data_IF_859772123123
#
_entry.id   IF_859772123123
#
_cell.length_a   1.000
_cell.length_b   1.000
_cell.length_c   1.000
_cell.angle_alpha   90.00
_cell.angle_beta   90.00
_cell.angle_gamma   90.00
#
_symmetry.space_group_name_H-M   'P 1'
#
loop_
_entity.id
_entity.type
_entity.pdbx_description
1 polymer ?
#
# COMPACT_ATOMS: atom_id res chain seq x y z
N UNK A 1 20.24 -33.96 61.49
CA UNK A 1 20.69 -34.25 60.01
C UNK A 1 19.38 -33.94 59.48
N UNK A 2 19.17 -32.16 59.15
CA UNK A 2 18.11 -31.80 58.35
C UNK A 2 18.84 -30.89 57.69
N UNK A 3 18.81 -31.02 56.10
CA UNK A 3 19.97 -30.66 54.54
C UNK A 3 19.06 -28.95 54.44
N UNK A 4 19.89 -28.07 54.64
CA UNK A 4 19.08 -26.89 54.36
C UNK A 4 18.77 -26.65 52.75
N UNK A 5 18.02 -26.75 51.51
CA UNK A 5 17.50 -26.45 50.39
C UNK A 5 17.98 -25.16 50.02
N UNK A 6 19.05 -25.16 48.44
CA UNK A 6 19.93 -24.12 47.97
C UNK A 6 18.70 -22.98 47.87
N UNK A 7 18.43 -22.01 48.63
CA UNK A 7 18.23 -20.53 48.49
C UNK A 7 18.08 -19.93 47.15
N UNK A 8 17.11 -19.97 46.86
CA UNK A 8 16.05 -19.23 45.16
C UNK A 8 16.26 -17.93 45.50
N UNK A 9 16.74 -16.93 46.22
CA UNK A 9 16.78 -15.78 46.29
C UNK A 9 17.52 -15.10 45.44
N UNK A 10 18.81 -15.48 44.64
CA UNK A 10 19.13 -14.66 43.92
C UNK A 10 19.40 -14.65 42.48
N UNK A 11 18.23 -15.00 42.15
CA UNK A 11 18.14 -14.18 40.75
C UNK A 11 17.43 -12.71 40.68
N UNK A 12 18.40 -11.86 41.04
CA UNK A 12 17.90 -10.50 40.93
C UNK A 12 17.93 -9.96 39.51
N UNK A 13 16.79 -9.44 39.11
CA UNK A 13 16.85 -9.18 37.64
C UNK A 13 18.42 -8.26 37.27
N UNK A 14 19.15 -9.23 36.55
CA UNK A 14 19.83 -8.66 35.35
C UNK A 14 18.78 -7.41 34.38
N UNK A 15 18.50 -6.62 35.11
CA UNK A 15 18.26 -5.23 33.70
C UNK A 15 19.55 -5.20 32.54
N UNK A 16 18.90 -5.60 31.70
CA UNK A 16 19.68 -5.85 30.63
C UNK A 16 19.76 -4.47 30.23
N UNK A 17 21.45 -3.97 30.51
CA UNK A 17 21.56 -2.60 29.97
C UNK A 17 21.72 -2.51 28.05
N UNK A 18 20.28 -1.58 28.14
CA UNK A 18 20.23 -1.64 25.91
C UNK A 18 21.12 -0.85 26.24
N UNK A 19 21.47 -1.61 24.64
CA UNK A 19 22.80 -1.33 24.55
C UNK A 19 22.42 0.85 23.42
N UNK A 20 23.36 1.25 23.44
CA UNK A 20 23.61 2.82 22.91
C UNK A 20 22.39 2.67 21.59
N UNK A 21 22.71 1.72 20.85
CA UNK A 21 22.11 2.01 19.49
C UNK A 21 20.34 1.31 19.70
N UNK A 22 20.16 0.73 21.20
CA UNK A 22 18.68 0.27 20.74
C UNK A 22 17.95 1.46 21.69
N UNK A 23 18.64 2.13 22.15
CA UNK A 23 17.89 3.56 23.25
C UNK A 23 17.98 4.75 21.62
N UNK A 24 18.82 4.48 21.12
CA UNK A 24 18.61 5.33 19.70
C UNK A 24 17.76 5.40 18.58
N UNK A 25 17.61 3.88 18.48
CA UNK A 25 16.23 3.19 17.71
C UNK A 25 15.20 3.70 18.57
N UNK A 26 14.98 3.53 19.48
CA UNK A 26 13.92 3.35 20.37
C UNK A 26 13.29 4.79 20.31
N UNK A 27 14.33 5.92 20.41
CA UNK A 27 13.97 7.31 20.52
C UNK A 27 13.43 7.96 19.06
N UNK A 28 13.98 7.14 18.12
CA UNK A 28 13.84 7.44 16.75
C UNK A 28 12.44 7.38 16.19
N UNK A 29 12.15 5.91 17.07
CA UNK A 29 10.77 5.33 16.92
C UNK A 29 9.68 5.92 17.44
N UNK A 30 10.07 6.12 18.87
CA UNK A 30 8.73 7.61 19.63
C UNK A 30 8.96 8.57 19.33
N UNK A 31 9.63 9.23 18.28
CA UNK A 31 9.49 10.44 17.75
C UNK A 31 8.69 10.44 16.25
N UNK A 32 9.01 8.91 15.59
CA UNK A 32 8.31 9.04 14.16
C UNK A 32 6.64 8.71 14.68
N UNK A 33 6.60 8.05 16.06
CA UNK A 33 5.00 7.88 16.22
C UNK A 33 4.19 9.08 16.75
N UNK A 34 5.42 9.85 17.93
CA UNK A 34 4.72 11.34 18.24
C UNK A 34 4.48 12.38 17.40
N UNK A 35 5.46 12.46 16.24
CA UNK A 35 4.84 13.39 15.13
C UNK A 35 3.70 12.50 14.24
N UNK A 36 3.42 11.62 14.11
CA UNK A 36 2.79 10.93 13.20
C UNK A 36 1.07 11.45 13.63
N UNK A 37 0.74 11.07 15.31
CA UNK A 37 0.33 11.88 16.40
C UNK A 37 -0.18 12.58 16.41
N UNK A 38 0.75 13.82 16.06
CA UNK A 38 0.11 15.36 16.89
C UNK A 38 -0.94 16.04 15.76
N UNK A 39 -0.84 15.61 14.28
CA UNK A 39 -1.29 16.61 13.42
C UNK A 39 -1.13 17.82 13.40
N UNK A 40 -0.09 18.23 13.69
CA UNK A 40 0.90 19.43 13.97
C UNK A 40 1.71 19.05 12.71
N UNK A 41 2.12 20.41 12.14
CA UNK A 41 3.66 20.17 11.76
C UNK A 41 4.51 19.88 11.95
N UNK A 42 4.86 19.18 11.76
CA UNK A 42 6.19 17.71 12.08
C UNK A 42 7.08 18.90 11.92
N UNK A 43 8.07 18.36 13.36
CA UNK A 43 9.46 19.34 13.29
C UNK A 43 10.15 18.81 12.97
N UNK A 44 10.39 19.06 11.59
CA UNK A 44 11.23 18.65 10.63
C UNK A 44 12.69 18.32 11.25
N UNK A 45 13.09 19.65 11.50
CA UNK A 45 14.34 19.84 11.98
C UNK A 45 14.71 18.84 13.51
N UNK A 46 13.84 18.53 14.17
CA UNK A 46 13.91 17.56 15.33
C UNK A 46 14.05 16.25 14.72
N UNK A 47 13.02 15.66 13.79
CA UNK A 47 13.24 14.49 13.39
C UNK A 47 14.50 14.05 12.32
N UNK A 48 15.13 15.13 11.69
CA UNK A 48 16.37 14.83 10.93
C UNK A 48 17.42 14.71 11.73
N UNK A 49 17.55 15.68 13.14
CA UNK A 49 18.91 15.44 14.02
C UNK A 49 18.95 14.37 14.43
N UNK A 50 17.76 13.56 15.09
CA UNK A 50 17.86 12.19 15.61
C UNK A 50 18.00 10.68 14.65
N UNK A 51 17.31 11.22 13.08
CA UNK A 51 17.44 10.69 11.96
C UNK A 51 19.27 10.66 12.33
N UNK A 52 19.73 11.49 11.49
CA UNK A 52 21.13 11.95 11.94
C UNK A 52 22.05 10.65 12.96
N UNK A 53 21.58 11.38 14.10
CA UNK A 53 21.67 10.52 15.07
C UNK A 53 21.75 8.89 15.02
N UNK A 54 20.88 8.71 14.68
CA UNK A 54 20.51 6.93 14.55
C UNK A 54 21.42 6.58 13.06
N UNK A 55 21.68 7.55 12.30
CA UNK A 55 22.24 6.72 11.13
C UNK A 55 24.09 7.10 11.54
N UNK A 56 24.64 7.71 12.35
CA UNK A 56 25.91 8.03 12.54
C UNK A 56 26.12 6.76 13.54
N UNK A 57 25.05 6.50 14.20
CA UNK A 57 25.52 5.19 15.17
C UNK A 57 25.49 3.84 14.58
N UNK A 58 23.98 3.71 13.46
CA UNK A 58 24.34 2.35 12.49
C UNK A 58 25.00 2.08 11.73
N UNK A 59 25.33 3.69 11.09
CA UNK A 59 26.79 2.77 9.94
C UNK A 59 28.23 2.06 10.80
N UNK A 60 28.49 2.39 11.73
CA UNK A 60 30.07 1.56 11.85
C UNK A 60 29.34 0.34 12.43
N UNK A 61 28.06 -0.03 12.80
CA UNK A 61 27.81 -1.28 13.35
C UNK A 61 27.77 -2.07 11.83
N UNK A 62 26.64 -1.70 10.88
CA UNK A 62 26.41 -2.18 9.55
C UNK A 62 27.84 -2.66 9.21
N UNK A 63 28.92 -1.42 9.34
CA UNK A 63 29.83 -1.88 8.07
C UNK A 63 30.83 -2.87 9.13
N UNK A 64 30.38 -3.08 10.52
CA UNK A 64 31.41 -4.44 11.17
C UNK A 64 30.51 -5.60 10.84
N UNK A 65 28.97 -5.40 10.94
CA UNK A 65 28.67 -6.64 10.40
C UNK A 65 28.44 -7.60 9.05
N UNK A 66 28.79 -6.29 7.83
CA UNK A 66 29.40 -6.70 7.00
C UNK A 66 30.34 -7.30 7.09
N UNK A 67 31.63 -6.41 7.76
CA UNK A 67 32.91 -6.97 7.51
C UNK A 67 32.46 -8.75 8.25
N UNK A 68 31.86 -8.92 9.72
CA UNK A 68 31.90 -10.27 9.75
C UNK A 68 31.17 -11.36 9.00
N UNK A 69 30.30 -10.65 7.98
CA UNK A 69 29.93 -11.27 7.11
C UNK A 69 30.63 -11.86 5.84
N UNK A 70 31.63 -10.77 5.55
CA UNK A 70 32.70 -11.21 4.47
C UNK A 70 33.55 -11.81 5.20
N UNK A 71 34.33 -11.85 6.37
CA UNK A 71 35.12 -12.83 6.75
C UNK A 71 34.49 -14.27 7.06
N UNK A 72 33.33 -14.16 7.32
CA UNK A 72 32.87 -15.69 6.93
C UNK A 72 32.52 -16.34 5.96
N UNK A 73 33.08 -15.98 4.58
CA UNK A 73 33.27 -16.38 3.42
C UNK A 73 31.99 -16.24 2.74
N UNK A 74 30.94 -15.12 2.98
CA UNK A 74 30.09 -14.94 1.99
C UNK A 74 30.68 -13.64 1.57
N UNK A 75 31.82 -13.43 0.99
CA UNK A 75 31.89 -12.41 -0.42
C UNK A 75 31.05 -11.86 -1.25
N UNK A 76 30.94 -10.79 -1.52
CA UNK A 76 30.33 -10.47 -2.73
C UNK A 76 30.69 -10.74 -3.48
N UNK A 77 30.53 -11.85 -4.71
CA UNK A 77 31.28 -12.00 -5.70
C UNK A 77 31.31 -11.35 -6.60
N UNK A 78 32.56 -10.71 -7.12
CA UNK A 78 33.18 -9.79 -7.62
C UNK A 78 32.87 -10.36 -9.24
N UNK A 79 32.21 -8.98 -9.80
CA UNK A 79 32.08 -9.11 -11.21
C UNK A 79 33.07 -10.27 -11.97
N UNK A 80 34.21 -9.88 -11.65
CA UNK A 80 34.85 -10.40 -12.62
C UNK A 80 35.25 -12.04 -12.68
N UNK A 81 34.24 -12.75 -12.33
CA UNK A 81 33.77 -14.44 -12.45
C UNK A 81 35.37 -15.21 -11.73
N UNK A 82 36.01 -14.79 -11.41
CA UNK A 82 36.77 -15.71 -11.29
C UNK A 82 37.31 -16.07 -9.31
N UNK A 83 36.20 -17.22 -9.49
CA UNK A 83 36.52 -18.41 -8.25
C UNK A 83 38.09 -19.07 -8.47
N UNK A 84 38.44 -18.61 -7.73
CA UNK A 84 39.45 -19.31 -7.12
C UNK A 84 39.32 -20.14 -5.82
N UNK A 85 39.32 -21.38 -6.46
CA UNK A 85 39.28 -22.55 -5.58
C UNK A 85 41.02 -22.97 -4.76
N UNK A 86 40.54 -22.57 -3.78
CA UNK A 86 41.93 -22.55 -2.86
C UNK A 86 41.28 -24.27 -2.23
N UNK A 87 41.96 -24.92 -2.16
CA UNK A 87 41.47 -25.98 -1.66
C UNK A 87 42.62 -26.18 -0.47
N UNK A 88 41.90 -26.26 1.14
CA UNK A 88 42.41 -26.21 2.30
C UNK A 88 40.77 -26.08 3.26
N UNK A 89 41.19 -27.27 3.70
CA UNK A 89 39.76 -28.07 4.25
C UNK A 89 40.16 -27.43 5.65
N UNK A 90 39.07 -26.91 6.75
CA UNK A 90 38.83 -26.59 7.63
C UNK A 90 38.64 -25.18 8.10
N UNK A 91 38.00 -24.99 6.53
CA UNK A 91 37.14 -23.13 7.20
C UNK A 91 35.88 -23.46 7.99
N UNK A 92 35.41 -22.65 9.13
CA UNK A 92 34.47 -22.66 10.07
C UNK A 92 32.96 -22.95 9.02
N UNK A 93 32.34 -23.66 9.42
CA UNK A 93 30.83 -24.44 9.00
C UNK A 93 30.09 -23.10 10.12
N UNK A 94 30.06 -21.76 9.44
CA UNK A 94 29.53 -20.92 10.50
C UNK A 94 28.03 -21.28 9.82
N UNK A 95 27.56 -20.98 11.38
CA UNK A 95 26.08 -20.70 11.02
C UNK A 95 25.27 -19.98 10.40
N UNK A 96 25.06 -20.11 9.28
CA UNK A 96 24.03 -19.90 7.99
C UNK A 96 23.08 -19.03 8.39
N UNK A 97 22.57 -19.80 10.32
CA UNK A 97 21.17 -18.52 11.17
C UNK A 97 21.97 -17.36 11.51
N UNK A 98 23.53 -16.98 11.64
CA UNK A 98 24.01 -16.07 12.49
C UNK A 98 24.04 -15.19 11.08
N UNK A 99 24.36 -15.51 9.33
CA UNK A 99 23.86 -14.74 8.46
C UNK A 99 22.89 -14.19 8.22
N UNK A 100 21.49 -14.73 8.47
CA UNK A 100 20.29 -14.65 8.42
C UNK A 100 20.29 -13.52 9.26
N UNK A 101 20.38 -13.95 10.51
CA UNK A 101 19.98 -12.78 11.62
C UNK A 101 20.73 -11.85 11.55
N UNK A 102 22.10 -11.48 10.66
CA UNK A 102 22.70 -10.09 10.74
C UNK A 102 22.20 -9.68 9.36
N UNK A 103 21.70 -10.53 8.42
CA UNK A 103 21.08 -9.75 7.26
C UNK A 103 19.70 -9.11 7.52
N UNK A 104 18.80 -10.14 8.69
CA UNK A 104 17.80 -8.97 9.41
C UNK A 104 17.38 -8.09 10.13
N UNK A 105 18.16 -8.08 10.56
CA UNK A 105 19.43 -6.50 11.70
C UNK A 105 19.07 -5.42 10.67
N UNK A 106 19.99 -5.74 9.82
CA UNK A 106 20.49 -4.80 8.51
C UNK A 106 19.06 -4.09 7.36
N UNK A 107 18.48 -5.17 7.24
CA UNK A 107 17.58 -4.72 6.35
C UNK A 107 16.11 -4.03 7.63
N UNK A 108 15.77 -4.21 8.51
CA UNK A 108 15.25 -3.49 9.72
C UNK A 108 15.69 -1.86 10.06
N UNK A 109 16.60 -1.68 9.82
CA UNK A 109 18.02 -0.54 10.04
C UNK A 109 17.43 0.42 8.70
N UNK A 110 17.45 -0.11 7.72
CA UNK A 110 17.23 0.61 6.75
C UNK A 110 15.67 0.30 6.31
N UNK A 111 15.43 0.07 6.29
CA UNK A 111 13.48 0.04 6.40
C UNK A 111 12.76 1.19 7.27
N UNK A 112 13.95 1.23 8.79
CA UNK A 112 13.46 2.32 9.88
C UNK A 112 13.76 3.78 8.94
N UNK A 113 15.08 3.55 8.45
CA UNK A 113 15.60 4.96 7.82
C UNK A 113 15.01 5.67 6.72
N UNK A 114 14.40 4.42 5.45
CA UNK A 114 13.74 4.70 4.59
C UNK A 114 12.09 5.38 5.21
N UNK A 115 11.64 4.67 5.98
CA UNK A 115 10.14 5.76 7.12
C UNK A 115 10.45 6.48 7.32
N UNK A 116 11.49 6.50 8.04
CA UNK A 116 11.85 8.13 8.90
C UNK A 116 12.18 9.16 7.31
N UNK A 117 13.03 8.92 6.70
CA UNK A 117 12.98 9.74 5.37
C UNK A 117 12.02 10.22 4.71
N UNK A 118 10.88 9.15 4.27
CA UNK A 118 9.98 9.54 3.32
C UNK A 118 8.49 10.35 4.44
N UNK A 119 9.00 9.96 5.66
CA UNK A 119 7.84 11.59 6.88
C UNK A 119 8.51 12.58 6.34
N UNK A 120 9.84 12.63 6.48
CA UNK A 120 10.27 14.41 6.06
C UNK A 120 9.80 14.55 4.60
N UNK A 121 10.41 13.61 3.67
CA UNK A 121 9.78 13.99 2.31
C UNK A 121 8.09 14.30 1.87
N UNK A 122 7.45 13.75 2.73
CA UNK A 122 6.23 13.85 2.07
C UNK A 122 5.56 15.35 3.38
N UNK A 123 6.54 16.08 3.90
CA UNK A 123 5.79 17.51 4.44
C UNK A 123 6.02 18.54 2.93
N UNK A 124 4.87 19.14 3.25
CA UNK A 124 4.71 19.87 2.31
C UNK A 124 5.07 21.48 2.22
N UNK A 125 6.01 21.92 3.56
CA UNK A 125 6.37 23.08 3.53
C UNK A 125 7.90 22.86 3.08
N UNK A 126 8.73 23.30 2.01
CA UNK A 126 9.27 23.67 1.03
C UNK A 126 10.39 23.41 2.12
N UNK A 127 11.25 22.48 2.14
CA UNK A 127 12.76 22.51 2.53
C UNK A 127 13.17 23.85 2.21
N UNK A 128 13.75 25.06 3.30
CA UNK A 128 13.88 26.54 3.06
C UNK A 128 15.57 25.91 2.56
N UNK A 129 16.15 27.38 2.59
CA UNK A 129 17.90 27.11 2.29
C UNK A 129 18.54 26.30 3.14
N UNK A 130 17.51 24.98 3.67
CA UNK A 130 18.52 23.77 4.38
C UNK A 130 18.63 22.20 3.35
N UNK A 131 19.59 21.91 3.93
CA UNK A 131 20.01 20.78 2.48
C UNK A 131 19.30 19.80 1.96
N UNK A 132 18.28 19.71 1.67
CA UNK A 132 18.09 18.37 0.96
C UNK A 132 19.29 17.25 0.72
N UNK A 133 20.61 18.18 0.15
CA UNK A 133 21.60 16.92 0.34
C UNK A 133 21.81 16.20 1.34
N UNK A 134 22.22 16.47 2.33
CA UNK A 134 22.42 15.12 3.60
C UNK A 134 21.14 14.33 3.55
N UNK A 135 20.28 14.31 3.32
CA UNK A 135 18.96 13.54 3.03
C UNK A 135 19.17 12.40 1.88
N UNK A 136 19.50 12.95 1.14
CA UNK A 136 19.79 12.43 0.12
C UNK A 136 21.16 11.14 -0.11
N UNK A 137 21.76 12.06 0.55
CA UNK A 137 23.32 11.43 0.76
C UNK A 137 23.28 10.29 1.69
N UNK A 138 22.07 10.33 2.91
CA UNK A 138 22.00 9.17 3.70
C UNK A 138 21.42 8.17 2.95
N UNK A 139 20.51 8.79 1.83
CA UNK A 139 19.19 7.62 0.74
C UNK A 139 20.24 6.56 0.18
N UNK A 140 21.02 7.14 -0.15
CA UNK A 140 22.04 6.76 -1.35
C UNK A 140 22.89 5.99 -0.30
N UNK A 141 23.56 6.01 0.58
CA UNK A 141 24.36 5.07 1.99
C UNK A 141 23.51 4.31 2.25
N UNK A 142 22.20 4.47 2.59
CA UNK A 142 21.37 3.31 3.17
C UNK A 142 21.00 2.56 1.66
N UNK A 143 20.70 3.07 0.35
CA UNK A 143 20.77 1.91 -0.86
C UNK A 143 21.37 1.34 -1.28
N UNK A 144 23.14 1.91 -1.03
CA UNK A 144 24.45 0.99 -1.40
C UNK A 144 24.57 -0.07 -0.01
N UNK A 145 23.85 0.08 0.92
CA UNK A 145 24.01 -0.86 2.25
C UNK A 145 23.23 -2.02 1.71
N UNK A 146 21.84 -1.64 1.73
CA UNK A 146 20.87 -2.66 0.99
C UNK A 146 21.54 -3.69 -0.10
N UNK A 147 22.09 -2.76 -1.48
CA UNK A 147 22.62 -3.48 -2.32
C UNK A 147 23.71 -4.78 -1.89
N UNK A 148 24.36 -4.56 -0.92
CA UNK A 148 25.70 -4.78 -0.04
C UNK A 148 25.02 -6.12 0.66
N UNK A 149 23.77 -6.03 1.27
CA UNK A 149 23.05 -6.82 1.67
C UNK A 149 21.80 -7.89 1.17
N UNK A 150 21.51 -7.54 0.46
CA UNK A 150 21.12 -8.57 -0.60
C UNK A 150 22.28 -9.43 -0.54
N UNK A 151 21.96 -10.70 -0.47
CA UNK A 151 22.97 -11.95 -0.73
C UNK A 151 22.21 -11.83 -2.51
N UNK A 152 23.28 -11.87 -3.29
CA UNK A 152 23.41 -11.97 -4.58
C UNK A 152 22.45 -13.34 -4.83
N UNK A 153 20.80 -13.23 -4.73
CA UNK A 153 19.72 -14.17 -4.87
C UNK A 153 18.80 -13.63 -6.61
N UNK A 154 19.70 -12.56 -6.91
CA UNK A 154 19.71 -11.66 -8.24
C UNK A 154 21.01 -11.97 -8.38
N UNK A 155 21.57 -13.28 -8.90
CA UNK A 155 22.37 -12.82 -9.87
C UNK A 155 21.65 -12.76 -11.11
N UNK A 156 21.77 -11.49 -12.24
CA UNK A 156 20.77 -10.83 -12.73
C UNK A 156 20.25 -12.12 -13.86
N UNK A 157 19.14 -12.70 -13.80
CA UNK A 157 18.51 -13.85 -13.75
C UNK A 157 18.92 -14.06 -15.49
N UNK A 158 19.25 -15.72 -15.28
CA UNK A 158 20.40 -16.05 -16.45
C UNK A 158 20.31 -16.13 -17.86
N UNK A 159 18.89 -15.38 -18.47
CA UNK A 159 18.41 -14.62 -19.35
C UNK A 159 18.82 -13.29 -19.76
N UNK A 160 19.08 -12.63 -18.44
CA UNK A 160 19.34 -10.94 -18.95
C UNK A 160 21.32 -10.80 -18.99
N UNK A 161 21.73 -12.16 -19.28
CA UNK A 161 23.58 -12.15 -20.45
C UNK A 161 23.20 -12.73 -21.76
N UNK A 162 21.67 -13.07 -21.67
CA UNK A 162 21.82 -13.90 -23.42
C UNK A 162 21.14 -12.73 -24.22
N UNK A 163 22.15 -11.80 -24.66
CA UNK A 163 21.56 -11.26 -26.03
C UNK A 163 21.53 -11.68 -27.39
N UNK A 164 21.61 -13.32 -27.54
CA UNK A 164 21.68 -13.58 -29.03
C UNK A 164 20.43 -14.23 -29.14
N UNK A 165 19.10 -14.25 -28.46
CA UNK A 165 18.12 -14.62 -28.84
C UNK A 165 17.74 -16.20 -29.34
N UNK A 166 19.21 -16.84 -29.29
CA UNK A 166 19.34 -18.67 -29.33
C UNK A 166 17.70 -19.60 -28.90
N UNK A 167 17.94 -20.62 -29.38
CA UNK A 167 17.43 -21.53 -28.79
C UNK A 167 17.58 -22.10 -27.76
N UNK A 168 18.72 -21.99 -27.15
CA UNK A 168 19.74 -22.19 -26.02
C UNK A 168 19.26 -21.01 -24.73
N UNK A 169 18.95 -19.87 -25.22
CA UNK A 169 18.52 -18.63 -24.00
C UNK A 169 16.76 -18.91 -24.09
N UNK A 170 16.44 -19.22 -25.08
CA UNK A 170 14.86 -20.16 -24.83
C UNK A 170 15.01 -20.93 -23.79
N UNK A 171 15.58 -22.07 -23.95
CA UNK A 171 15.47 -22.92 -22.88
C UNK A 171 15.98 -22.59 -21.72
N UNK A 172 16.77 -22.08 -21.66
CA UNK A 172 17.55 -21.54 -20.35
C UNK A 172 15.83 -20.67 -19.78
N UNK A 173 15.39 -19.50 -20.55
CA UNK A 173 13.68 -18.98 -19.62
C UNK A 173 12.81 -19.85 -19.28
N UNK A 174 12.97 -21.24 -20.17
CA UNK A 174 11.76 -21.98 -19.69
C UNK A 174 12.24 -22.77 -18.10
N UNK A 175 13.54 -23.21 -18.51
CA UNK A 175 13.82 -23.57 -16.77
C UNK A 175 14.02 -22.94 -15.90
N UNK A 176 13.97 -21.26 -16.12
CA UNK A 176 14.32 -20.48 -15.13
C UNK A 176 12.85 -19.91 -14.69
N UNK A 177 12.19 -19.69 -15.49
CA UNK A 177 10.81 -19.51 -14.75
C UNK A 177 10.15 -20.09 -14.30
N UNK A 178 10.12 -21.60 -14.37
CA UNK A 178 9.00 -22.52 -13.83
C UNK A 178 9.35 -22.43 -12.32
N UNK A 179 10.87 -22.85 -11.92
CA UNK A 179 11.27 -23.01 -10.57
C UNK A 179 11.40 -21.59 -9.82
N UNK A 180 11.57 -20.50 -10.25
CA UNK A 180 10.82 -19.33 -10.00
C UNK A 180 9.59 -18.89 -9.72
N UNK A 181 8.34 -19.32 -10.07
CA UNK A 181 7.29 -19.37 -10.14
C UNK A 181 6.82 -20.56 -8.66
N UNK A 182 7.51 -21.75 -8.89
CA UNK A 182 7.31 -22.35 -8.24
C UNK A 182 7.79 -22.10 -6.90
N UNK A 183 8.79 -21.40 -7.02
CA UNK A 183 9.21 -20.37 -5.95
C UNK A 183 8.43 -19.21 -4.77
N UNK A 184 7.81 -18.49 -6.25
CA UNK A 184 6.63 -17.80 -5.41
C UNK A 184 5.07 -18.68 -4.86
N UNK A 185 5.00 -20.23 -5.46
CA UNK A 185 3.75 -20.33 -4.54
C UNK A 185 3.67 -20.37 -3.59
N UNK A 186 2.35 -20.42 -2.71
CA UNK A 186 2.28 -19.77 -1.76
C UNK A 186 2.09 -20.95 -0.90
N UNK A 187 3.00 -20.90 0.68
CA UNK A 187 2.99 -22.38 1.45
C UNK A 187 1.44 -22.41 1.93
N UNK A 188 0.78 -23.63 2.34
CA UNK A 188 -0.09 -24.01 2.78
C UNK A 188 -0.23 -23.49 4.22
N UNK A 189 0.33 -23.16 4.69
CA UNK A 189 0.37 -22.42 6.29
C UNK A 189 0.13 -20.94 6.10
N UNK A 190 0.60 -20.93 4.97
CA UNK A 190 0.54 -19.04 4.95
C UNK A 190 -1.13 -18.89 4.32
N UNK A 191 -1.90 -19.75 3.67
CA UNK A 191 -3.46 -19.74 2.78
C UNK A 191 -3.92 -20.33 4.19
N UNK A 192 -3.61 -21.19 5.24
CA UNK A 192 -4.35 -21.69 6.34
C UNK A 192 -4.37 -20.38 7.34
N UNK A 193 -3.81 -19.69 7.46
CA UNK A 193 -3.47 -18.41 7.97
C UNK A 193 -4.24 -17.60 7.66
N UNK A 194 -3.82 -16.94 5.85
CA UNK A 194 -4.96 -16.33 5.77
C UNK A 194 -6.75 -16.73 6.03
N UNK A 195 -7.07 -17.99 5.54
CA UNK A 195 -7.95 -18.10 5.56
C UNK A 195 -9.09 -18.11 7.37
N UNK A 196 -7.99 -18.23 8.15
CA UNK A 196 -7.87 -17.75 9.78
C UNK A 196 -8.62 -16.47 9.74
N UNK A 197 -7.89 -15.63 9.49
CA UNK A 197 -7.63 -14.63 9.57
C UNK A 197 -8.97 -13.64 8.98
N UNK A 198 -9.17 -14.14 7.70
CA UNK A 198 -10.44 -14.03 6.97
C UNK A 198 -11.83 -14.33 8.04
N UNK A 199 -11.95 -15.45 8.46
CA UNK A 199 -13.37 -16.06 9.37
C UNK A 199 -13.20 -15.13 10.36
N UNK A 200 -11.90 -14.80 11.09
CA UNK A 200 -11.92 -13.57 12.66
C UNK A 200 -13.00 -12.52 12.26
N UNK A 201 -11.81 -12.09 10.84
CA UNK A 201 -12.79 -10.49 10.63
C UNK A 201 -14.13 -10.61 9.74
N UNK A 202 -14.72 -11.83 9.55
CA UNK A 202 -15.86 -11.86 8.97
C UNK A 202 -17.15 -12.48 10.02
N UNK A 203 -16.94 -12.88 10.96
CA UNK A 203 -17.48 -13.29 12.16
C UNK A 203 -17.47 -11.73 13.24
N UNK A 204 -16.09 -10.74 13.10
CA UNK A 204 -16.68 -9.82 13.82
C UNK A 204 -17.25 -8.47 13.22
N UNK A 205 -17.17 -8.21 11.66
CA UNK A 205 -17.78 -7.65 10.79
C UNK A 205 -19.23 -8.35 11.32
N UNK A 206 -19.88 -9.29 10.94
CA UNK A 206 -21.31 -9.76 11.33
C UNK A 206 -21.51 -9.10 12.20
N UNK A 207 -21.08 -9.44 13.54
CA UNK A 207 -21.51 -8.59 15.08
C UNK A 207 -21.23 -7.79 15.18
N UNK A 208 -20.40 -7.36 14.73
CA UNK A 208 -20.22 -5.53 14.77
C UNK A 208 -21.57 -4.57 13.98
N UNK A 209 -21.64 -5.01 13.11
CA UNK A 209 -22.26 -4.29 11.64
C UNK A 209 -24.49 -4.54 12.31
N UNK A 210 -24.29 -6.30 12.51
CA UNK A 210 -25.38 -6.56 13.18
C UNK A 210 -25.70 -5.84 14.98
N UNK A 211 -24.98 -5.26 15.54
CA UNK A 211 -25.10 -4.82 16.55
C UNK A 211 -25.42 -3.41 16.27
N UNK A 212 -25.33 -2.83 15.24
CA UNK A 212 -25.07 -1.30 14.65
C UNK A 212 -26.83 -1.22 13.58
N UNK A 213 -27.40 -2.64 13.98
CA UNK A 213 -28.59 -2.41 13.04
C UNK A 213 -28.42 -2.07 11.69
N UNK A 214 -27.68 -2.56 10.76
CA UNK A 214 -27.25 -2.87 9.56
C UNK A 214 -27.65 -3.97 8.80
N UNK A 215 -27.83 -4.01 7.89
CA UNK A 215 -28.69 -4.80 7.22
C UNK A 215 -27.58 -6.08 6.79
N UNK A 216 -27.34 -7.41 6.24
CA UNK A 216 -26.73 -8.12 6.53
C UNK A 216 -25.24 -8.06 5.76
N UNK A 217 -24.24 -8.12 6.30
CA UNK A 217 -23.17 -8.05 5.63
C UNK A 217 -22.01 -9.53 5.72
N UNK A 218 -20.92 -8.64 4.16
CA UNK A 218 -20.16 -10.23 3.75
C UNK A 218 -18.76 -9.49 3.37
N UNK A 219 -18.21 -10.41 4.05
CA UNK A 219 -16.38 -10.10 3.81
C UNK A 219 -15.75 -10.78 2.68
N UNK A 220 -15.66 -10.13 1.48
CA UNK A 220 -15.18 -10.81 0.10
C UNK A 220 -13.36 -10.76 -0.46
N UNK A 221 -12.80 -11.67 -0.77
CA UNK A 221 -11.80 -11.54 -1.27
C UNK A 221 -11.87 -11.04 -2.31
N UNK A 222 -10.96 -9.79 -2.91
CA UNK A 222 -10.68 -10.08 -4.70
C UNK A 222 -8.91 -9.95 -4.44
N UNK A 223 -8.62 -9.42 -5.59
CA UNK A 223 -7.21 -8.96 -5.68
C UNK A 223 -6.70 -10.83 -6.16
N UNK A 224 -5.36 -10.32 -6.22
CA UNK A 224 -3.88 -11.19 -6.59
C UNK A 224 -4.24 -12.68 -5.78
N UNK A 225 -5.05 -12.90 -4.28
CA UNK A 225 -5.35 -13.76 -3.73
C UNK A 225 -6.35 -14.65 -4.26
N UNK A 226 -7.47 -13.96 -4.41
CA UNK A 226 -8.56 -14.20 -5.38
C UNK A 226 -8.36 -14.71 -6.98
N UNK A 227 -7.69 -14.32 -7.26
CA UNK A 227 -7.00 -14.22 -8.94
C UNK A 227 -5.89 -16.06 -9.04
N UNK A 228 -5.84 -15.98 -7.55
CA UNK A 228 -4.59 -16.90 -7.63
C UNK A 228 -3.04 -16.84 -8.47
N UNK A 229 -3.22 -15.25 -7.97
CA UNK A 229 -1.76 -14.91 -8.37
C UNK A 229 -1.04 -14.19 -7.44
N UNK A 230 -1.19 -14.58 -6.17
CA UNK A 230 -0.61 -13.97 -5.04
C UNK A 230 0.94 -15.06 -5.05
N UNK A 231 1.56 -14.41 -4.36
CA UNK A 231 2.83 -14.72 -3.94
C UNK A 231 2.56 -14.71 -1.70
N UNK A 232 3.95 -15.01 -1.38
CA UNK A 232 3.52 -15.43 0.31
C UNK A 232 3.50 -14.38 0.79
N UNK A 233 3.96 -13.02 0.44
CA UNK A 233 4.15 -11.50 1.23
C UNK A 233 2.76 -11.02 0.53
N UNK A 234 2.09 -11.47 -0.46
CA UNK A 234 0.73 -10.37 -0.56
C UNK A 234 -0.09 -10.36 0.45
N UNK A 235 -0.55 -8.94 0.37
CA UNK A 235 -1.76 -8.49 0.91
C UNK A 235 -2.95 -9.60 0.94
N UNK A 236 -4.19 -9.42 1.83
CA UNK A 236 -5.72 -10.02 1.72
C UNK A 236 -6.45 -8.51 0.92
N UNK A 237 -6.67 -8.35 -0.03
CA UNK A 237 -7.70 -6.99 -0.55
C UNK A 237 -9.33 -8.05 -0.31
N UNK A 238 -9.55 -7.18 0.89
CA UNK A 238 -10.94 -7.86 1.16
C UNK A 238 -12.32 -6.41 1.01
N UNK A 239 -13.53 -6.93 0.43
CA UNK A 239 -14.43 -5.80 -0.06
C UNK A 239 -15.68 -6.34 0.69
N UNK A 240 -15.92 -5.04 2.13
CA UNK A 240 -17.27 -5.31 2.63
C UNK A 240 -18.45 -5.14 2.10
N UNK A 241 -19.58 -6.09 2.31
CA UNK A 241 -20.32 -5.80 1.27
C UNK A 241 -21.64 -5.34 2.46
N UNK A 242 -22.93 -4.58 1.95
CA UNK A 242 -23.80 -4.34 3.33
C UNK A 242 -24.69 -4.45 2.10
N UNK A 243 -25.62 -5.27 2.57
CA UNK A 243 -27.09 -6.02 1.97
C UNK A 243 -28.16 -5.48 2.29
N UNK A 244 -29.33 -4.51 2.23
CA UNK A 244 -30.23 -4.25 2.63
C UNK A 244 -30.42 -3.33 3.58
N UNK A 245 -30.10 -2.34 4.54
CA UNK A 245 -30.74 -1.12 5.56
C UNK A 245 -29.72 -0.49 6.01
N UNK A 246 -29.20 0.60 5.98
CA UNK A 246 -28.69 1.11 6.81
C UNK A 246 -28.83 2.55 7.27
N UNK A 247 -28.36 2.29 8.54
CA UNK A 247 -28.79 3.41 9.77
C UNK A 247 -28.53 4.96 9.42
N UNK A 248 -29.80 5.51 9.55
CA UNK A 248 -29.82 6.91 9.21
C UNK A 248 -28.52 7.48 9.48
N UNK A 249 -27.86 7.50 10.74
CA UNK A 249 -26.55 8.20 10.70
C UNK A 249 -25.34 8.12 10.18
N UNK A 250 -25.53 6.70 8.93
CA UNK A 250 -24.67 6.43 8.18
C UNK A 250 -24.78 6.82 7.01
N UNK A 251 -25.90 7.50 6.60
CA UNK A 251 -26.83 7.86 5.15
C UNK A 251 -25.93 9.46 5.31
N UNK A 252 -25.21 9.41 3.80
CA UNK A 252 -24.43 10.80 3.51
C UNK A 252 -25.72 11.68 3.48
N UNK A 253 -25.73 12.66 4.25
CA UNK A 253 -26.85 13.75 3.59
C UNK A 253 -26.73 14.27 2.42
N UNK A 254 -27.42 14.45 1.74
CA UNK A 254 -27.31 15.36 0.45
C UNK A 254 -26.48 16.60 0.93
N UNK A 255 -25.49 16.93 -0.08
CA UNK A 255 -24.69 18.55 0.17
C UNK A 255 -25.75 19.77 0.44
N UNK A 256 -25.49 20.28 1.74
CA UNK A 256 -26.50 21.64 2.44
C UNK A 256 -26.17 22.50 0.75
N UNK A 257 -27.25 22.35 -0.15
CA UNK A 257 -27.53 23.30 -1.31
C UNK A 257 -28.18 22.39 -2.42
N UNK A 258 -28.16 21.07 -2.22
CA UNK A 258 -28.59 20.15 -3.78
C UNK A 258 -29.55 20.13 -3.60
N UNK A 259 -30.91 20.42 -1.98
CA UNK A 259 -31.79 20.91 -2.30
C UNK A 259 -32.52 21.78 -3.33
N UNK A 260 -31.36 22.67 -4.05
CA UNK A 260 -31.93 23.56 -4.74
C UNK A 260 -31.33 23.52 -6.05
N UNK A 261 -31.23 21.92 -6.58
CA UNK A 261 -31.54 22.17 -7.88
C UNK A 261 -32.77 23.38 -8.24
N UNK A 262 -32.68 24.33 -8.23
CA UNK A 262 -33.80 25.26 -8.65
C UNK A 262 -33.49 25.79 -10.11
N UNK A 263 -34.29 24.94 -10.95
CA UNK A 263 -34.22 24.61 -12.47
C UNK A 263 -34.02 26.28 -12.90
N UNK A 264 -33.25 26.61 -14.05
CA UNK A 264 -32.93 27.65 -13.90
C UNK A 264 -33.64 28.47 -14.92
N UNK A 265 -34.30 26.97 -15.65
CA UNK A 265 -35.49 28.21 -17.02
C UNK A 265 -36.54 28.42 -15.86
N UNK A 266 -37.16 27.56 -14.84
CA UNK A 266 -38.51 27.81 -14.69
C UNK A 266 -38.62 27.62 -12.75
N UNK A 267 -37.32 27.86 -12.65
CA UNK A 267 -37.02 28.20 -11.06
C UNK A 267 -37.72 27.49 -9.82
N UNK A 268 -38.26 26.35 -10.38
CA UNK A 268 -39.19 25.15 -9.69
C UNK A 268 -37.56 24.58 -9.01
N UNK A 269 -38.23 23.84 -8.00
CA UNK A 269 -36.85 22.94 -7.38
C UNK A 269 -37.02 21.40 -7.38
N UNK A 270 -36.48 20.19 -8.04
CA UNK A 270 -36.62 19.20 -8.09
C UNK A 270 -36.57 18.35 -9.47
N UNK A 271 -35.94 19.27 -10.39
CA UNK A 271 -35.30 18.85 -11.62
C UNK A 271 -34.17 19.95 -12.10
N UNK A 272 -33.34 19.13 -12.95
CA UNK A 272 -32.57 20.34 -13.70
C UNK A 272 -32.80 20.84 -15.42
N UNK A 273 -32.06 22.09 -15.36
CA UNK A 273 -32.42 22.66 -16.57
C UNK A 273 -32.61 21.58 -18.07
N UNK A 274 -31.65 20.89 -18.17
CA UNK A 274 -32.50 19.80 -19.16
C UNK A 274 -33.85 18.94 -18.93
N UNK A 275 -34.17 18.56 -17.80
CA UNK A 275 -35.14 18.01 -17.74
C UNK A 275 -36.21 18.83 -17.25
N UNK A 276 -36.68 20.16 -17.70
CA UNK A 276 -37.35 20.94 -17.36
C UNK A 276 -39.14 20.58 -18.14
N UNK A 277 -39.82 20.49 -17.31
CA UNK A 277 -41.12 20.42 -17.65
C UNK A 277 -41.96 21.41 -18.70
N UNK A 278 -41.01 22.68 -18.75
CA UNK A 278 -41.84 24.13 -19.26
C UNK A 278 -40.54 24.26 -20.62
N UNK A 279 -39.51 23.03 -20.87
CA UNK A 279 -38.56 23.63 -21.76
C UNK A 279 -39.65 23.13 -22.94
N UNK A 280 -40.67 22.41 -23.11
CA UNK A 280 -41.09 21.78 -24.18
C UNK A 280 -42.05 22.72 -24.70
N UNK A 281 -42.71 23.81 -23.58
CA UNK A 281 -43.77 24.37 -24.14
C UNK A 281 -43.23 26.03 -24.82
N UNK A 282 -42.01 25.82 -24.36
CA UNK A 282 -41.52 27.64 -25.21
C UNK A 282 -40.69 26.94 -26.60
N UNK A 283 -40.84 25.96 -26.91
CA UNK A 283 -40.26 25.39 -27.82
C UNK A 283 -40.91 25.38 -29.14
N UNK A 284 -42.16 25.06 -28.87
CA UNK A 284 -44.04 24.98 -29.94
C UNK A 284 -44.29 26.25 -29.55
N UNK A 285 -43.52 27.30 -29.02
CA UNK A 285 -44.41 29.01 -28.88
C UNK A 285 -43.21 29.38 -30.36
N UNK A 286 -41.64 28.99 -29.96
CA UNK A 286 -40.74 30.18 -30.99
C UNK A 286 -41.15 29.20 -32.56
N UNK A 287 -41.91 28.08 -32.09
CA UNK A 287 -41.75 27.41 -33.92
C UNK A 287 -42.55 27.66 -34.88
N UNK A 288 -43.89 28.40 -34.04
CA UNK A 288 -44.95 29.19 -34.88
C UNK A 288 -44.81 30.54 -35.51
N UNK A 289 -43.48 31.28 -35.20
CA UNK A 289 -42.58 32.72 -35.78
C UNK A 289 -41.76 32.62 -36.83
N UNK A 290 -41.24 31.24 -36.88
CA UNK A 290 -40.47 31.28 -38.54
C UNK A 290 -41.15 30.57 -39.44
N UNK A 291 -41.28 31.14 -40.01
CA UNK A 291 -42.47 30.58 -41.34
C UNK A 291 -42.35 31.87 -42.58
N UNK A 292 -41.41 32.39 -42.90
CA UNK A 292 -40.99 32.75 -44.49
C UNK A 292 -40.16 33.65 -44.41
N UNK A 293 -38.77 32.69 -45.16
CA UNK A 293 -37.87 33.20 -46.44
C UNK A 293 -36.93 32.02 -47.25
N UNK A 294 -37.45 31.93 -47.92
CA UNK A 294 -36.34 31.07 -48.65
C UNK A 294 -35.75 31.99 -49.62
N UNK A 295 -34.08 31.28 -49.40
CA UNK A 295 -33.47 31.69 -50.19
C UNK A 295 -32.08 30.45 -50.54
N UNK A 296 -31.93 30.18 -51.98
CA UNK A 296 -30.80 29.77 -52.51
C UNK A 296 -29.58 30.59 -52.63
N UNK A 297 -28.52 29.77 -52.34
CA UNK A 297 -26.75 29.60 -52.90
C UNK A 297 -26.17 28.93 -52.47
N UNK A 298 -25.39 28.00 -52.35
CA UNK A 298 -24.31 27.89 -54.10
C UNK A 298 -22.99 28.89 -53.51
N UNK A 299 -22.08 27.89 -53.92
CA UNK A 299 -20.54 28.55 -53.85
C UNK A 299 -19.97 28.64 -52.48
N UNK A 300 -18.86 28.23 -52.51
CA UNK A 300 -17.52 27.77 -52.81
C UNK A 300 -16.50 27.41 -51.94
N UNK A 301 -15.61 26.57 -51.69
CA UNK A 301 -13.65 26.44 -51.62
C UNK A 301 -12.86 28.14 -50.81
N UNK A 302 -12.38 27.26 -49.76
CA UNK A 302 -11.33 27.84 -48.91
C UNK A 302 -11.23 27.27 -47.92
N UNK A 303 -10.42 26.99 -47.46
CA UNK A 303 -8.40 26.47 -47.12
C UNK A 303 -8.29 27.53 -46.37
N UNK A 304 -7.39 27.11 -45.00
CA UNK A 304 -6.42 27.39 -44.31
C UNK A 304 -7.02 28.54 -43.31
N UNK A 305 -6.43 27.85 -42.04
CA UNK A 305 -5.58 28.36 -41.52
C UNK A 305 -5.47 27.39 -39.96
N UNK A 306 -4.13 27.15 -39.43
CA UNK A 306 -3.95 26.25 -38.29
C UNK A 306 -3.24 27.26 -37.68
N UNK A 307 -4.40 26.92 -36.17
CA UNK A 307 -3.86 28.17 -35.15
C UNK A 307 -3.88 26.92 -33.85
N UNK A 308 -3.47 25.95 -33.71
CA UNK A 308 -3.19 25.31 -32.19
C UNK A 308 -2.86 26.29 -30.92
N UNK A 309 -3.08 26.66 -29.95
CA UNK A 309 -2.98 27.39 -29.08
C UNK A 309 -3.55 26.47 -27.79
N UNK A 310 -2.90 25.65 -27.68
CA UNK A 310 -2.91 24.22 -26.54
C UNK A 310 -2.54 25.46 -25.34
N UNK A 311 -3.46 26.27 -24.74
CA UNK A 311 -3.35 26.25 -22.92
C UNK A 311 -4.16 25.09 -22.43
N UNK A 312 -3.59 24.46 -22.11
CA UNK A 312 -3.36 23.51 -21.29
C UNK A 312 -4.05 23.69 -19.88
N UNK A 313 -5.25 24.03 -19.84
CA UNK A 313 -5.88 24.16 -18.63
C UNK A 313 -5.81 23.30 -17.89
N UNK A 314 -5.08 23.04 -16.30
CA UNK A 314 -5.25 21.96 -15.55
C UNK A 314 -6.43 21.70 -15.23
N UNK A 315 -7.35 21.16 -15.63
CA UNK A 315 -8.27 20.55 -14.94
C UNK A 315 -8.24 19.70 -13.75
N UNK A 316 -8.38 19.85 -12.47
CA UNK A 316 -8.41 19.05 -11.33
C UNK A 316 -9.55 18.11 -12.21
N UNK A 317 -9.02 16.38 -11.93
CA UNK A 317 -9.76 15.72 -12.13
C UNK A 317 -10.87 15.51 -11.75
N UNK A 318 -12.15 15.20 -12.88
CA UNK A 318 -13.63 14.88 -13.11
C UNK A 318 -12.70 13.07 -12.67
N UNK A 319 -13.19 13.16 -11.29
CA UNK A 319 -13.04 11.65 -11.26
C UNK A 319 -14.36 10.98 -11.53
N UNK A 320 -13.79 9.56 -12.15
CA UNK A 320 -14.96 8.68 -12.81
C UNK A 320 -15.88 8.58 -10.87
N UNK A 321 -17.11 9.04 -10.86
CA UNK A 321 -17.97 9.20 -10.43
C UNK A 321 -18.35 7.88 -10.76
N UNK A 322 -18.37 7.01 -10.39
CA UNK A 322 -19.18 5.68 -10.29
C UNK A 322 -20.22 5.90 -10.18
N UNK A 323 -21.39 5.86 -10.80
CA UNK A 323 -22.72 5.85 -11.35
C UNK A 323 -23.69 4.73 -9.86
N UNK A 324 -23.16 5.25 -9.04
CA UNK A 324 -24.20 4.42 -7.80
C UNK A 324 -25.25 4.56 -8.25
N UNK A 325 -26.06 3.26 -8.30
CA UNK A 325 -27.69 3.46 -8.26
C UNK A 325 -28.32 4.33 -7.99
N UNK A 326 -29.54 4.74 -7.72
CA UNK A 326 -30.38 6.15 -6.62
C UNK A 326 -30.63 5.59 -5.62
N UNK A 327 -29.68 4.66 -5.20
CA UNK A 327 -30.06 4.29 -3.37
C UNK A 327 -29.67 4.88 -2.16
N UNK A 328 -29.57 5.53 -1.17
CA UNK A 328 -29.18 5.49 0.00
C UNK A 328 -27.48 5.90 -0.72
N UNK A 329 -27.21 6.86 -0.41
CA UNK A 329 -25.28 7.12 -0.83
C UNK A 329 -24.67 6.94 0.83
N UNK A 330 -24.35 6.03 1.03
CA UNK A 330 -23.43 5.49 2.27
C UNK A 330 -22.42 6.27 2.82
N UNK A 331 -22.26 6.87 4.26
CA UNK A 331 -20.85 7.10 4.42
C UNK A 331 -19.64 6.21 4.52
N UNK A 332 -18.92 5.13 3.33
CA UNK A 332 -18.27 4.51 3.45
C UNK A 332 -17.11 4.84 4.40
N UNK A 333 -16.93 6.24 4.40
CA UNK A 333 -15.59 6.87 5.12
C UNK A 333 -16.06 6.49 6.93
N UNK A 334 -16.69 7.09 6.73
CA UNK A 334 -17.40 6.84 8.49
C UNK A 334 -17.55 5.39 9.13
N UNK A 335 -18.06 4.93 8.39
CA UNK A 335 -18.36 3.34 8.63
C UNK A 335 -17.07 2.81 8.78
N UNK A 336 -16.18 3.00 7.77
CA UNK A 336 -14.85 2.55 7.93
C UNK A 336 -14.13 2.84 9.37
N UNK A 337 -14.29 3.86 9.45
CA UNK A 337 -13.56 4.56 10.50
C UNK A 337 -13.77 4.38 11.98
N UNK A 338 -14.99 4.03 12.28
CA UNK A 338 -16.11 3.19 13.18
C UNK A 338 -15.52 1.90 13.21
N UNK A 339 -15.15 0.90 12.76
CA UNK A 339 -15.59 -0.24 11.86
C UNK A 339 -13.60 -0.64 12.71
N UNK A 340 -12.76 0.21 12.10
CA UNK A 340 -11.78 0.42 12.20
C UNK A 340 -11.21 0.97 14.20
N UNK A 341 -11.36 1.78 14.83
CA UNK A 341 -11.46 2.09 15.80
C UNK A 341 -12.14 1.15 17.10
N UNK A 342 -13.11 0.12 16.25
CA UNK A 342 -13.56 -1.13 16.89
C UNK A 342 -12.49 -2.32 17.28
N UNK A 343 -12.33 -2.24 15.97
CA UNK A 343 -11.61 -3.50 15.84
C UNK A 343 -9.90 -3.33 16.63
N UNK A 344 -9.44 -1.95 16.53
CA UNK A 344 -8.06 -1.73 17.51
C UNK A 344 -8.76 -2.14 18.72
N UNK A 345 -9.75 -0.86 19.04
CA UNK A 345 -9.97 -1.05 20.53
C UNK A 345 -9.76 -2.62 21.13
N UNK A 346 -10.62 -3.60 20.63
CA UNK A 346 -10.78 -4.94 21.11
C UNK A 346 -9.62 -5.84 20.67
N UNK A 347 -9.01 -5.30 19.73
CA UNK A 347 -7.76 -6.24 19.47
C UNK A 347 -6.16 -6.31 19.35
N UNK A 348 -6.28 -4.53 19.61
CA UNK A 348 -4.94 -3.61 19.17
C UNK A 348 -3.63 -4.96 20.04
N UNK A 349 -3.80 -6.08 20.61
CA UNK A 349 -2.54 -7.13 21.19
C UNK A 349 -2.41 -8.04 20.34
N UNK A 350 -3.26 -8.03 19.14
CA UNK A 350 -3.42 -9.19 18.54
C UNK A 350 -3.18 -8.62 16.83
N UNK A 351 -3.89 -7.55 15.95
CA UNK A 351 -3.83 -6.32 15.10
C UNK A 351 -3.27 -5.45 15.35
N UNK A 352 -1.89 -4.74 14.42
CA UNK A 352 -1.19 -3.55 13.75
C UNK A 352 -3.39 -2.83 12.74
N UNK A 353 -4.15 -2.15 13.62
CA UNK A 353 -5.05 -1.44 12.31
C UNK A 353 -4.94 0.20 11.99
N UNK A 354 -4.99 0.38 11.00
CA UNK A 354 -5.16 1.76 10.35
C UNK A 354 -5.82 1.80 9.70
N UNK A 355 -6.95 2.86 9.43
CA UNK A 355 -7.20 3.78 8.65
C UNK A 355 -7.04 4.47 7.51
N UNK A 356 -7.18 4.73 6.51
CA UNK A 356 -6.48 5.26 5.06
C UNK A 356 -7.91 5.27 4.89
N UNK A 357 -8.67 7.11 5.40
CA UNK A 357 -9.74 7.32 4.85
C UNK A 357 -9.87 8.52 3.85
N UNK A 358 -8.31 9.04 3.34
CA UNK A 358 -8.62 10.40 2.75
C UNK A 358 -8.00 9.85 1.37
N UNK A 359 -7.54 8.82 0.86
CA UNK A 359 -7.21 7.98 -0.65
C UNK A 359 -8.67 7.80 -1.68
N UNK A 360 -8.88 7.96 -2.81
CA UNK A 360 -9.78 7.44 -3.94
C UNK A 360 -10.61 6.51 -3.26
N UNK A 361 -10.17 5.28 -2.96
CA UNK A 361 -10.81 4.09 -1.98
C UNK A 361 -10.56 4.07 -0.91
N UNK A 362 -11.14 4.64 0.26
CA UNK A 362 -11.01 4.45 1.57
C UNK A 362 -10.84 2.80 2.10
N UNK A 363 -9.88 2.72 2.58
CA UNK A 363 -9.26 1.34 3.60
C UNK A 363 -8.98 1.06 4.56
N UNK A 364 -9.07 -0.16 5.57
CA UNK A 364 -8.84 -0.17 6.47
C UNK A 364 -8.12 -1.56 6.48
N UNK A 365 -6.43 -1.17 7.12
CA UNK A 365 -5.22 -1.71 6.66
C UNK A 365 -5.02 -2.89 7.85
N UNK A 366 -5.37 -4.05 7.85
CA UNK A 366 -4.44 -4.62 8.97
C UNK A 366 -3.46 -5.59 8.80
N UNK A 367 -2.79 -5.43 9.91
CA UNK A 367 -2.05 -6.60 9.96
C UNK A 367 -1.87 -7.36 11.31
N UNK A 368 -2.33 -9.28 11.49
CA UNK A 368 -1.64 -9.71 12.13
C UNK A 368 -0.70 -10.03 12.78
N UNK A 369 -0.55 -9.88 14.08
CA UNK A 369 1.47 -9.99 14.41
C UNK A 369 1.46 -10.81 14.80
N UNK A 370 0.65 -12.22 14.66
CA UNK A 370 0.93 -13.81 15.42
C UNK A 370 1.74 -14.34 13.76
N UNK A 371 1.45 -14.18 13.04
CA UNK A 371 0.85 -14.44 11.53
C UNK A 371 1.87 -13.80 10.37
N UNK A 372 1.79 -12.24 10.74
CA UNK A 372 2.67 -11.88 9.58
C UNK A 372 1.36 -10.83 8.24
N UNK A 373 0.18 -12.17 8.47
CA UNK A 373 -0.46 -11.65 7.18
C UNK A 373 -1.16 -10.14 7.45
N UNK A 374 -0.86 -9.40 6.44
CA UNK A 374 -1.64 -8.50 6.18
C UNK A 374 -2.71 -8.47 5.28
N UNK A 375 -3.84 -7.10 5.55
CA UNK A 375 -5.09 -7.41 5.03
C UNK A 375 -5.45 -5.96 4.68
N UNK A 376 -5.47 -5.29 3.64
CA UNK A 376 -7.18 -4.39 3.40
C UNK A 376 -8.26 -4.64 3.03
N UNK A 377 -9.07 -3.87 4.36
CA UNK A 377 -10.61 -3.70 4.19
C UNK A 377 -11.05 -2.45 3.28
N UNK A 378 -11.64 -2.85 2.10
CA UNK A 378 -12.26 -1.59 1.04
C UNK A 378 -13.89 -1.39 1.41
N UNK A 379 -14.72 -0.85 1.20
CA UNK A 379 -16.26 -1.43 1.08
C UNK A 379 -16.86 -1.12 -0.42
N UNK A 380 -17.49 -2.18 -0.46
CA UNK A 380 -18.45 -1.96 -2.08
C UNK A 380 -17.91 -1.70 -3.02
N UNK A 381 -16.20 -2.51 -3.41
CA UNK A 381 -15.73 -1.95 -4.62
C UNK A 381 -16.38 -3.00 -5.91
N UNK A 382 -17.20 -3.30 -6.42
CA UNK A 382 -17.74 -3.48 -7.35
C UNK A 382 -16.54 -3.62 -8.67
N UNK A 383 -15.84 -2.72 -8.93
CA UNK A 383 -15.19 -2.39 -10.14
C UNK A 383 -13.90 -3.44 -10.00
N UNK A 384 -13.65 -3.16 -8.75
CA UNK A 384 -12.75 -4.15 -8.40
C UNK A 384 -12.83 -5.79 -8.28
N UNK A 385 -14.03 -6.07 -8.17
CA UNK A 385 -14.51 -7.18 -8.19
C UNK A 385 -14.67 -7.92 -9.54
N UNK A 386 -15.19 -7.25 -10.29
CA UNK A 386 -15.40 -7.42 -11.29
C UNK A 386 -13.85 -7.65 -12.78
N UNK A 387 -12.84 -6.59 -12.26
CA UNK A 387 -11.51 -6.80 -12.90
C UNK A 387 -10.63 -7.90 -12.08
N UNK A 388 -10.97 -8.58 -10.79
CA UNK A 388 -10.69 -9.49 -10.37
C UNK A 388 -11.57 -10.90 -11.42
N UNK A 389 -12.30 -11.04 -11.21
CA UNK A 389 -13.45 -11.78 -12.44
C UNK A 389 -12.58 -12.13 -13.68
N UNK A 390 -12.41 -10.91 -13.61
CA UNK A 390 -11.52 -11.09 -15.43
C UNK A 390 -9.98 -11.45 -15.51
N UNK A 391 -9.51 -11.27 -14.50
CA UNK A 391 -8.03 -11.60 -14.09
C UNK A 391 -8.27 -13.44 -13.87
N UNK A 392 -9.07 -13.77 -13.20
CA UNK A 392 -9.64 -15.17 -12.69
C UNK A 392 -9.41 -16.05 -14.23
N UNK A 393 -10.38 -15.22 -15.29
CA UNK A 393 -10.93 -15.89 -16.09
C UNK A 393 -9.42 -15.96 -17.17
N UNK A 394 -8.72 -15.28 -17.47
CA UNK A 394 -7.24 -15.47 -18.09
C UNK A 394 -6.52 -16.29 -17.58
N UNK A 395 -6.16 -16.19 -16.36
CA UNK A 395 -5.39 -16.89 -15.31
C UNK A 395 -5.94 -18.87 -16.03
N UNK A 396 -7.21 -19.50 -16.10
CA UNK A 396 -7.98 -20.48 -16.11
C UNK A 396 -7.58 -20.98 -17.77
N UNK A 397 -7.23 -19.46 -18.57
CA UNK A 397 -6.61 -20.02 -19.58
C UNK A 397 -5.78 -20.44 -20.16
N UNK A 398 -4.59 -19.95 -19.79
CA UNK A 398 -3.49 -20.74 -20.09
C UNK A 398 -2.42 -20.73 -18.59
N UNK A 399 -1.46 -21.31 -18.47
CA UNK A 399 -0.40 -21.97 -17.49
C UNK A 399 0.56 -21.10 -17.95
N UNK A 400 1.05 -20.20 -18.58
CA UNK A 400 1.97 -19.66 -19.10
C UNK A 400 1.92 -18.56 -18.44
#
# INVERSE_FOLDING_TARGET
>A
NANPEPNTMAQKAKVKELSLFERTRNTLMETMRREEASKQALNAKKLFEHIKAFFAQAEPMIEEKVTQMIKAGLEPEHEDGQKVHKDGEQGAALNENLAVELCLECQQISKLLRDALAMLLLQNEPFGDKPLLPILDIMVKVYDWEKSFQPSFEEPPPWSVAEDGSEKSLSLLKETVKPYLQRLAVPDVVKQDRNRLLAFLSDFAKSFFQKKQFGPVELLKFGSISANLDTPNSDMDLTLKIHGDVPQEYVMKPPKGSDRLICSHCKASGHSAEHCPSKGKQEEAASKEKGSAAVENDRSDGEQDEDDNDIVVDHDGQGDEDEDEPGQMMDKKAILLEFSKRLRREFSKKLSVWAVIHSRVPIVKISDQSTGVHCDISMQNDLSMYKDALLRSYVRIDSR
#
